data_IF_750922898141
#
_entry.id   IF_750922898141
#
_cell.length_a   1.000
_cell.length_b   1.000
_cell.length_c   1.000
_cell.angle_alpha   90.00
_cell.angle_beta   90.00
_cell.angle_gamma   90.00
#
_symmetry.space_group_name_H-M   'P 1'
#
loop_
_entity.id
_entity.type
_entity.pdbx_description
1 polymer ?
#
# COMPACT_ATOMS: atom_id res chain seq x y z
N UNK A 1 26.95 -35.98 10.13
CA UNK A 1 25.91 -37.02 10.83
C UNK A 1 25.35 -36.56 12.23
N UNK A 2 23.87 -36.24 11.69
CA UNK A 2 22.87 -35.85 13.15
C UNK A 2 22.36 -36.70 13.65
N UNK A 3 22.45 -37.23 14.86
CA UNK A 3 21.94 -37.52 15.77
C UNK A 3 20.74 -37.29 15.98
N UNK A 4 19.92 -38.01 15.38
CA UNK A 4 18.61 -37.36 15.62
C UNK A 4 18.37 -38.79 17.11
N UNK A 5 18.40 -37.82 18.23
CA UNK A 5 18.03 -38.54 19.47
C UNK A 5 16.55 -38.56 19.49
N UNK A 6 15.81 -39.42 18.82
CA UNK A 6 14.20 -38.68 19.21
C UNK A 6 14.27 -39.12 20.23
N UNK A 7 14.21 -38.09 21.43
CA UNK A 7 13.68 -38.17 22.49
C UNK A 7 12.09 -38.25 22.85
N UNK A 8 11.93 -40.05 22.30
CA UNK A 8 10.48 -40.48 22.42
C UNK A 8 10.20 -40.52 24.29
N UNK A 9 9.37 -39.32 24.62
CA UNK A 9 8.57 -39.11 25.79
C UNK A 9 7.43 -40.35 26.20
N UNK A 10 8.25 -40.85 27.13
CA UNK A 10 7.11 -42.27 27.26
C UNK A 10 5.98 -41.55 28.16
N UNK A 11 4.94 -42.25 27.49
CA UNK A 11 3.36 -41.95 27.72
C UNK A 11 2.83 -42.94 28.89
N UNK A 12 2.34 -42.33 29.86
CA UNK A 12 1.69 -43.84 31.10
C UNK A 12 0.46 -43.13 31.02
N UNK A 13 0.04 -42.80 30.11
CA UNK A 13 -1.87 -41.82 29.98
C UNK A 13 -2.31 -43.43 29.07
N UNK A 14 -3.51 -43.71 29.32
CA UNK A 14 -4.32 -44.31 28.97
C UNK A 14 -4.71 -43.92 27.66
N UNK A 15 -4.81 -42.81 26.90
CA UNK A 15 -4.49 -42.25 25.60
C UNK A 15 -3.66 -42.52 24.73
N UNK A 16 -4.59 -42.94 23.39
CA UNK A 16 -3.35 -43.76 22.60
C UNK A 16 -2.50 -42.74 21.47
N UNK A 17 -2.86 -41.62 21.30
CA UNK A 17 -2.11 -40.64 20.15
C UNK A 17 -2.13 -39.10 21.09
N UNK A 18 -1.44 -39.33 22.20
CA UNK A 18 -1.15 -37.93 22.91
C UNK A 18 -1.01 -36.85 21.85
N UNK A 19 -1.04 -35.70 21.74
CA UNK A 19 -0.18 -34.35 21.17
C UNK A 19 1.13 -34.52 21.71
N UNK A 20 1.78 -34.35 20.67
CA UNK A 20 3.60 -33.93 20.56
C UNK A 20 3.59 -32.69 21.41
N UNK A 21 4.19 -32.47 22.10
CA UNK A 21 4.42 -31.13 22.67
C UNK A 21 5.22 -30.36 21.59
N UNK A 22 4.61 -28.94 21.54
CA UNK A 22 5.64 -27.81 20.46
C UNK A 22 6.81 -27.96 21.42
N UNK A 23 8.17 -27.79 20.72
CA UNK A 23 9.44 -27.55 20.54
C UNK A 23 9.06 -25.96 21.03
N UNK A 24 9.61 -25.51 21.97
CA UNK A 24 9.56 -24.04 22.24
C UNK A 24 11.00 -23.22 21.62
N UNK A 25 11.38 -23.44 20.83
CA UNK A 25 12.50 -22.69 20.19
C UNK A 25 11.93 -22.66 18.64
N UNK A 26 10.97 -23.81 18.57
CA UNK A 26 10.96 -23.82 16.95
C UNK A 26 10.30 -22.89 16.38
N UNK A 27 9.43 -22.14 16.92
CA UNK A 27 9.49 -20.65 16.23
C UNK A 27 10.41 -19.80 16.39
N UNK A 28 11.47 -19.60 16.32
CA UNK A 28 13.04 -19.17 16.62
C UNK A 28 13.60 -19.86 15.37
N UNK A 29 13.86 -21.28 15.50
CA UNK A 29 14.98 -21.90 14.58
C UNK A 29 14.28 -22.39 13.59
N UNK A 30 13.17 -22.88 13.31
CA UNK A 30 12.24 -22.82 12.25
C UNK A 30 12.16 -21.59 10.98
N UNK A 31 11.68 -20.14 12.31
CA UNK A 31 11.75 -18.70 11.30
C UNK A 31 13.13 -18.13 10.91
N UNK A 32 14.34 -19.09 11.41
CA UNK A 32 15.75 -18.17 10.18
C UNK A 32 15.93 -19.43 9.71
N UNK A 33 15.44 -20.47 9.29
CA UNK A 33 15.83 -21.90 8.10
C UNK A 33 14.65 -21.45 7.38
N UNK A 34 13.16 -20.70 7.59
CA UNK A 34 12.47 -20.61 6.54
C UNK A 34 12.91 -18.90 5.95
N UNK A 35 13.46 -18.49 6.44
CA UNK A 35 14.01 -17.43 6.43
C UNK A 35 15.59 -17.44 5.13
N UNK A 36 16.42 -18.34 5.44
CA UNK A 36 17.75 -18.50 4.67
C UNK A 36 17.32 -20.45 3.83
N UNK A 37 16.53 -20.79 4.03
CA UNK A 37 16.50 -21.81 2.82
C UNK A 37 17.16 -22.67 2.49
N UNK A 38 18.30 -22.72 2.76
CA UNK A 38 19.34 -23.12 2.63
C UNK A 38 19.49 -24.93 2.11
N UNK A 39 18.65 -25.45 2.92
CA UNK A 39 18.79 -26.85 2.92
C UNK A 39 17.81 -27.52 1.69
N UNK A 40 16.76 -26.32 1.10
CA UNK A 40 16.13 -26.23 -0.07
C UNK A 40 17.13 -25.93 -1.59
N UNK A 41 17.22 -27.00 -2.24
CA UNK A 41 17.53 -26.70 -4.16
C UNK A 41 17.14 -25.35 -4.59
N UNK A 42 17.78 -24.74 -5.09
CA UNK A 42 18.03 -23.45 -5.73
C UNK A 42 16.30 -23.20 -6.76
N UNK A 43 15.84 -24.69 -7.07
CA UNK A 43 15.13 -24.31 -8.04
C UNK A 43 13.85 -24.38 -7.38
N UNK A 44 13.67 -25.37 -5.99
CA UNK A 44 12.49 -25.41 -5.43
C UNK A 44 12.42 -24.48 -4.05
N UNK A 45 13.16 -23.43 -3.74
CA UNK A 45 12.71 -22.30 -2.76
C UNK A 45 11.59 -21.47 -2.78
N UNK A 46 11.17 -21.83 -1.96
CA UNK A 46 9.98 -20.24 -2.27
C UNK A 46 10.10 -19.35 -1.80
N UNK A 47 9.45 -18.47 -2.85
CA UNK A 47 9.62 -16.84 -3.32
C UNK A 47 9.25 -16.24 -1.81
N UNK A 48 9.99 -16.65 -0.37
CA UNK A 48 9.78 -16.03 0.58
C UNK A 48 11.10 -16.12 1.33
N UNK A 49 11.28 -15.28 2.56
CA UNK A 49 12.89 -14.63 3.31
C UNK A 49 13.82 -14.27 2.21
N UNK A 50 14.72 -14.99 2.82
CA UNK A 50 16.26 -13.72 1.72
C UNK A 50 15.74 -14.05 0.12
N UNK A 51 15.36 -15.02 -0.38
CA UNK A 51 15.40 -15.05 -1.88
C UNK A 51 14.48 -14.45 -2.40
N UNK A 52 13.43 -14.23 -1.38
CA UNK A 52 12.09 -13.21 -1.96
C UNK A 52 13.14 -11.57 -2.50
N UNK A 53 13.70 -11.63 -0.97
CA UNK A 53 14.81 -10.11 -1.33
C UNK A 53 15.50 -10.26 -2.08
N UNK A 54 16.15 -11.33 -2.60
CA UNK A 54 16.93 -10.96 -4.03
C UNK A 54 15.91 -10.85 -5.39
N UNK A 55 15.03 -11.77 -5.32
CA UNK A 55 14.14 -11.58 -6.65
C UNK A 55 13.72 -10.51 -6.81
N UNK A 56 13.03 -9.46 -5.81
CA UNK A 56 12.37 -8.39 -5.91
C UNK A 56 13.14 -7.20 -6.34
N UNK A 57 14.90 -7.42 -5.99
CA UNK A 57 15.73 -6.32 -6.20
C UNK A 57 16.45 -6.28 -7.38
N UNK A 58 16.35 -7.81 -7.78
CA UNK A 58 17.00 -8.18 -9.05
C UNK A 58 15.96 -8.50 -9.93
N UNK A 59 16.07 -8.76 -11.61
CA UNK A 59 17.55 -7.70 -12.10
C UNK A 59 17.40 -6.26 -12.11
N UNK A 60 18.91 -5.45 -12.17
CA UNK A 60 19.23 -4.27 -11.85
C UNK A 60 20.03 -3.89 -13.15
N UNK A 61 19.64 -3.03 -14.13
CA UNK A 61 19.61 -2.52 -15.27
C UNK A 61 19.92 -1.06 -15.28
N UNK A 62 20.74 -0.39 -16.03
CA UNK A 62 21.35 0.31 -16.08
C UNK A 62 20.32 1.35 -16.83
N UNK A 63 20.69 2.59 -16.41
CA UNK A 63 19.45 3.88 -17.03
C UNK A 63 18.98 3.44 -18.86
N UNK A 64 20.40 2.57 -19.67
CA UNK A 64 20.36 3.11 -21.09
C UNK A 64 19.61 0.98 -20.97
N UNK A 65 19.43 0.46 -20.10
CA UNK A 65 19.45 -0.68 -20.25
C UNK A 65 20.21 -1.64 -21.44
N UNK A 66 21.27 -1.54 -20.89
CA UNK A 66 22.82 -1.76 -21.88
C UNK A 66 23.10 -2.76 -21.21
N UNK A 67 23.55 -3.22 -19.77
CA UNK A 67 24.02 -3.71 -18.99
C UNK A 67 23.11 -4.59 -18.05
N UNK A 68 23.18 -5.35 -17.68
CA UNK A 68 22.06 -5.70 -16.97
C UNK A 68 22.78 -7.49 -16.10
N UNK A 69 22.40 -6.86 -14.70
CA UNK A 69 22.88 -7.78 -13.57
C UNK A 69 21.58 -8.56 -13.18
N UNK A 70 21.59 -9.94 -13.33
CA UNK A 70 20.81 -10.22 -12.96
C UNK A 70 21.38 -11.92 -11.81
N UNK A 71 20.76 -11.65 -10.88
CA UNK A 71 20.66 -13.23 -9.69
C UNK A 71 20.45 -14.24 -10.04
N UNK A 72 21.05 -14.87 -9.58
CA UNK A 72 21.09 -16.73 -10.31
C UNK A 72 20.96 -17.44 -8.68
N UNK A 73 21.60 -17.21 -7.80
CA UNK A 73 21.27 -18.02 -6.69
C UNK A 73 22.18 -17.22 -5.40
N UNK A 74 22.35 -17.82 -4.35
CA UNK A 74 23.11 -17.47 -3.09
C UNK A 74 23.31 -18.56 -2.01
N UNK A 75 24.09 -18.58 -1.36
CA UNK A 75 25.01 -19.62 -0.38
C UNK A 75 26.08 -19.17 0.48
N UNK A 76 26.00 -20.29 1.50
CA UNK A 76 27.14 -19.61 2.60
C UNK A 76 27.62 -20.51 3.19
N UNK A 77 29.04 -20.06 3.08
CA UNK A 77 29.74 -20.37 4.16
C UNK A 77 30.29 -21.32 4.99
N UNK A 78 31.02 -22.32 5.60
CA UNK A 78 31.24 -22.51 6.99
C UNK A 78 31.68 -21.13 7.84
N UNK A 79 31.14 -20.94 8.95
CA UNK A 79 31.63 -20.03 9.88
C UNK A 79 33.35 -20.25 10.11
N UNK A 80 33.80 -19.43 10.07
CA UNK A 80 35.46 -19.07 10.55
C UNK A 80 35.72 -19.63 11.70
N UNK A 81 34.86 -19.84 12.82
CA UNK A 81 35.06 -19.31 14.42
C UNK A 81 33.91 -20.03 14.63
N UNK A 82 33.98 -20.86 16.02
CA UNK A 82 32.87 -21.82 16.75
C UNK A 82 32.87 -20.52 17.70
N UNK A 83 31.16 -21.22 18.08
CA UNK A 83 30.24 -20.81 19.11
C UNK A 83 31.34 -20.24 20.02
N UNK A 84 32.40 -21.29 21.09
CA UNK A 84 33.15 -20.89 22.00
C UNK A 84 34.48 -19.99 22.03
N UNK A 85 34.84 -20.00 20.70
CA UNK A 85 36.00 -19.06 20.06
C UNK A 85 35.22 -17.84 20.56
N UNK A 86 33.93 -17.34 19.64
CA UNK A 86 33.49 -16.18 19.57
C UNK A 86 33.00 -15.65 20.57
N UNK A 87 32.67 -16.59 22.18
CA UNK A 87 31.87 -15.94 23.48
C UNK A 87 33.48 -15.49 24.50
N UNK A 88 34.41 -16.66 23.74
CA UNK A 88 35.89 -16.15 24.52
C UNK A 88 36.85 -14.93 24.06
N UNK A 89 36.53 -14.55 22.80
CA UNK A 89 37.55 -13.75 21.89
C UNK A 89 36.54 -12.55 21.75
N UNK A 90 35.00 -12.70 22.48
CA UNK A 90 34.17 -11.27 22.42
C UNK A 90 34.20 -11.15 20.52
N UNK A 91 33.98 -12.18 19.89
CA UNK A 91 33.73 -11.84 18.17
C UNK A 91 32.09 -12.15 18.24
N UNK A 92 31.82 -12.02 16.83
CA UNK A 92 30.21 -12.17 16.11
C UNK A 92 30.95 -13.90 15.63
N UNK A 93 29.41 -14.49 16.13
CA UNK A 93 29.38 -15.47 15.14
C UNK A 93 28.54 -15.36 13.82
N UNK A 94 29.11 -15.55 12.59
CA UNK A 94 28.92 -15.28 11.67
C UNK A 94 29.65 -16.25 9.90
N UNK A 95 28.54 -16.05 9.51
CA UNK A 95 28.40 -17.11 8.01
C UNK A 95 28.90 -15.94 7.07
N UNK A 96 30.00 -15.99 6.35
CA UNK A 96 29.84 -15.38 4.55
C UNK A 96 28.93 -16.03 3.63
N UNK A 97 28.16 -14.83 3.33
CA UNK A 97 27.56 -14.80 2.37
C UNK A 97 27.71 -14.28 1.36
N UNK A 98 27.51 -15.03 0.06
CA UNK A 98 27.94 -15.12 -1.00
C UNK A 98 26.42 -15.18 -2.29
N UNK A 99 26.65 -14.76 -3.29
CA UNK A 99 25.57 -14.45 -4.20
C UNK A 99 25.90 -14.80 -5.54
N UNK A 100 25.18 -15.89 -6.58
CA UNK A 100 26.00 -16.08 -7.50
C UNK A 100 25.41 -15.00 -8.57
N UNK A 101 25.97 -14.30 -9.15
CA UNK A 101 25.50 -13.03 -10.35
C UNK A 101 25.89 -13.33 -11.86
N UNK A 102 25.14 -12.89 -12.95
CA UNK A 102 25.57 -12.97 -14.20
C UNK A 102 25.17 -11.83 -14.32
N UNK A 103 26.42 -11.32 -15.14
CA UNK A 103 26.50 -9.88 -16.13
C UNK A 103 26.65 -10.11 -17.60
N UNK A 104 25.47 -9.23 -18.33
CA UNK A 104 25.61 -9.61 -19.34
C UNK A 104 25.03 -7.87 -20.14
N UNK A 105 25.63 -7.83 -21.24
CA UNK A 105 24.96 -6.85 -22.05
C UNK A 105 24.30 -7.06 -23.30
N UNK A 106 23.02 -6.44 -23.48
CA UNK A 106 22.03 -6.20 -24.55
C UNK A 106 22.12 -5.55 -25.62
N UNK A 107 23.25 -4.74 -25.54
CA UNK A 107 23.61 -4.05 -26.85
C UNK A 107 23.99 -4.08 -27.56
N UNK A 108 23.23 -3.94 -29.19
CA UNK A 108 24.35 -4.65 -30.21
C UNK A 108 25.01 -4.55 -30.59
N UNK A 109 25.69 -3.06 -30.18
CA UNK A 109 27.17 -1.96 -30.23
C UNK A 109 28.11 -2.86 -29.41
N UNK A 110 27.96 -3.48 -28.42
CA UNK A 110 28.74 -4.10 -27.86
C UNK A 110 28.94 -5.92 -27.66
N UNK A 111 28.86 -6.11 -28.77
CA UNK A 111 28.77 -7.63 -29.14
C UNK A 111 30.18 -8.16 -28.29
N UNK A 112 31.01 -7.57 -28.14
CA UNK A 112 32.49 -8.02 -27.53
C UNK A 112 32.39 -8.43 -26.30
N UNK A 113 31.27 -7.85 -25.49
CA UNK A 113 31.12 -7.77 -23.86
C UNK A 113 30.50 -9.11 -23.90
N UNK A 114 31.48 -10.48 -22.98
CA UNK A 114 31.52 -11.58 -22.81
C UNK A 114 30.49 -11.43 -21.80
N UNK A 115 29.30 -12.67 -21.17
CA UNK A 115 28.74 -12.76 -20.09
C UNK A 115 29.64 -13.29 -19.11
N UNK A 116 29.47 -12.69 -18.06
CA UNK A 116 30.22 -13.07 -16.77
C UNK A 116 29.24 -13.80 -15.88
N UNK A 117 29.77 -14.91 -15.45
CA UNK A 117 28.85 -15.40 -14.13
C UNK A 117 30.10 -15.41 -13.06
N UNK A 118 29.87 -15.07 -11.95
CA UNK A 118 30.60 -15.10 -11.07
C UNK A 118 30.20 -15.05 -9.51
N UNK A 119 30.66 -15.67 -8.39
CA UNK A 119 30.00 -15.53 -6.88
C UNK A 119 30.60 -14.41 -6.08
N UNK A 120 29.99 -13.54 -5.51
CA UNK A 120 30.36 -12.60 -5.64
C UNK A 120 30.08 -12.32 -3.82
N UNK A 121 31.00 -11.56 -3.01
CA UNK A 121 31.25 -11.77 -1.29
C UNK A 121 30.45 -10.49 -1.04
N UNK A 122 28.88 -11.00 -0.07
CA UNK A 122 28.56 -9.62 0.11
C UNK A 122 28.47 -9.17 1.38
N UNK A 123 29.14 -10.23 2.11
CA UNK A 123 29.55 -9.68 3.68
C UNK A 123 29.17 -10.95 4.88
N UNK A 124 29.43 -10.76 6.04
CA UNK A 124 29.54 -11.81 7.09
C UNK A 124 28.31 -11.40 7.32
N UNK A 125 27.11 -12.50 7.72
CA UNK A 125 25.76 -12.17 8.43
C UNK A 125 25.85 -13.29 9.46
N UNK A 126 25.17 -12.54 10.61
CA UNK A 126 25.29 -13.06 12.15
C UNK A 126 24.45 -14.72 11.38
N UNK A 127 25.22 -15.50 12.45
CA UNK A 127 24.42 -16.76 11.91
C UNK A 127 23.83 -17.38 14.14
N UNK A 128 22.30 -18.00 13.71
CA UNK A 128 21.93 -18.43 14.56
C UNK A 128 22.27 -19.56 15.25
N UNK A 129 22.28 -19.63 16.85
CA UNK A 129 23.01 -21.30 17.55
C UNK A 129 21.95 -21.90 17.26
N UNK A 130 22.52 -23.48 17.51
CA UNK A 130 21.11 -24.40 18.08
C UNK A 130 20.23 -23.66 19.18
N UNK A 131 20.61 -23.10 19.83
CA UNK A 131 19.71 -22.57 20.89
C UNK A 131 18.79 -21.62 20.68
N UNK A 132 18.74 -21.14 19.49
CA UNK A 132 17.81 -19.83 18.79
C UNK A 132 18.34 -18.46 18.75
N UNK A 133 20.17 -18.39 19.55
CA UNK A 133 19.92 -17.27 19.80
C UNK A 133 21.54 -16.87 18.93
N UNK A 134 21.75 -15.35 19.02
CA UNK A 134 23.07 -14.78 18.03
C UNK A 134 24.25 -14.44 19.46
N UNK A 135 25.67 -14.85 19.05
CA UNK A 135 26.79 -14.68 19.65
C UNK A 135 27.21 -13.18 18.61
N UNK A 136 26.81 -11.57 19.70
CA UNK A 136 27.06 -11.03 18.77
C UNK A 136 28.37 -9.97 20.49
N UNK A 137 29.52 -9.31 19.12
CA UNK A 137 30.64 -9.52 19.86
C UNK A 137 30.87 -10.38 21.42
N UNK A 138 31.01 -11.58 21.44
CA UNK A 138 30.70 -12.26 22.45
C UNK A 138 30.10 -12.25 23.35
N UNK A 139 28.94 -11.31 23.13
CA UNK A 139 27.63 -11.70 23.78
C UNK A 139 26.05 -12.43 23.12
N UNK A 140 25.60 -13.56 24.08
CA UNK A 140 24.62 -14.26 23.77
C UNK A 140 23.14 -13.27 23.80
N UNK A 141 22.75 -13.04 22.71
CA UNK A 141 21.51 -12.21 22.05
C UNK A 141 20.46 -12.98 21.50
N UNK A 142 18.96 -12.49 21.50
CA UNK A 142 17.63 -13.19 20.82
C UNK A 142 17.34 -11.57 20.27
N UNK A 143 16.59 -11.98 19.14
CA UNK A 143 16.16 -11.20 18.79
C UNK A 143 14.38 -11.56 19.04
N UNK A 144 13.77 -10.62 20.17
CA UNK A 144 12.38 -11.12 20.18
C UNK A 144 11.70 -10.77 19.15
N UNK A 145 10.51 -11.57 19.13
CA UNK A 145 9.12 -12.05 18.04
C UNK A 145 8.78 -10.71 18.64
N UNK A 146 7.89 -10.16 17.58
CA UNK A 146 6.98 -8.69 18.02
C UNK A 146 5.88 -9.09 17.76
N UNK A 147 4.90 -8.76 18.50
CA UNK A 147 3.37 -8.64 18.43
C UNK A 147 3.06 -7.45 17.76
N UNK A 148 2.84 -7.41 16.77
CA UNK A 148 2.19 -5.84 15.57
C UNK A 148 0.43 -6.28 15.22
N UNK A 149 0.03 -5.15 15.28
CA UNK A 149 -1.78 -4.91 14.36
C UNK A 149 -1.55 -6.11 13.51
N UNK A 150 -2.02 -6.84 13.01
CA UNK A 150 -2.24 -7.18 11.35
C UNK A 150 -2.83 -6.03 10.16
N UNK A 151 -1.97 -6.60 9.22
CA UNK A 151 -1.99 -5.96 7.79
C UNK A 151 -3.77 -6.31 8.06
N UNK A 152 -4.59 -5.35 6.96
CA UNK A 152 -5.78 -5.00 6.98
C UNK A 152 -6.74 -4.27 7.24
N UNK A 153 -7.90 -3.99 7.28
CA UNK A 153 -8.89 -2.93 7.59
C UNK A 153 -9.55 -3.13 9.12
N UNK A 154 -9.14 -2.29 9.97
CA UNK A 154 -10.29 -2.07 11.27
C UNK A 154 -10.74 -1.08 11.40
N UNK A 155 -11.98 -1.03 12.18
CA UNK A 155 -13.03 -0.32 12.70
C UNK A 155 -12.88 -0.13 14.02
N UNK A 156 -13.10 1.27 14.15
CA UNK A 156 -12.71 1.50 15.85
C UNK A 156 -13.70 2.80 16.67
N UNK A 157 -14.14 2.80 17.39
CA UNK A 157 -15.19 3.94 18.25
C UNK A 157 -14.12 4.99 19.14
N UNK A 158 -14.77 5.67 19.11
CA UNK A 158 -14.22 7.04 20.02
C UNK A 158 -15.44 7.66 20.68
N UNK A 159 -14.84 7.96 22.13
CA UNK A 159 -16.22 9.08 22.09
C UNK A 159 -15.56 10.32 22.72
N UNK A 160 -16.23 11.81 21.81
CA UNK A 160 -15.79 12.32 22.22
C UNK A 160 -16.18 13.31 23.41
N UNK A 161 -15.53 14.47 23.81
CA UNK A 161 -15.86 14.87 25.51
C UNK A 161 -17.08 15.46 25.36
N UNK A 162 -17.70 15.60 24.36
CA UNK A 162 -19.31 15.99 24.41
C UNK A 162 -20.37 14.70 24.27
N UNK A 163 -19.49 13.88 24.67
CA UNK A 163 -20.66 12.49 24.24
C UNK A 163 -20.98 12.10 23.13
N UNK A 164 -20.17 12.41 22.12
CA UNK A 164 -20.75 12.07 20.41
C UNK A 164 -20.00 10.96 20.09
N UNK A 165 -20.34 9.74 19.60
CA UNK A 165 -19.68 8.62 18.86
C UNK A 165 -18.86 9.32 17.87
N UNK A 166 -17.76 9.21 17.63
CA UNK A 166 -16.90 8.86 16.47
C UNK A 166 -16.57 7.84 16.05
N UNK A 167 -16.42 7.27 14.78
CA UNK A 167 -16.15 6.11 14.26
C UNK A 167 -14.55 6.20 13.19
N UNK A 168 -13.94 5.65 13.35
CA UNK A 168 -13.06 5.11 12.11
C UNK A 168 -12.43 3.84 11.70
N UNK A 169 -12.20 3.91 10.65
CA UNK A 169 -11.65 3.25 9.78
C UNK A 169 -10.13 3.06 9.51
N UNK A 170 -9.09 2.27 9.50
CA UNK A 170 -8.22 2.36 9.20
C UNK A 170 -7.46 1.29 8.83
N UNK A 171 -6.68 1.62 7.34
CA UNK A 171 -6.04 0.73 7.05
C UNK A 171 -4.50 0.30 6.95
N UNK A 172 -4.41 -0.68 7.66
CA UNK A 172 -3.12 -1.01 7.92
C UNK A 172 -2.28 -2.02 6.97
N UNK A 173 -1.31 -1.77 6.06
CA UNK A 173 -0.30 -2.66 5.00
C UNK A 173 0.68 -2.90 5.52
N UNK A 174 0.87 -4.24 5.21
CA UNK A 174 2.33 -5.00 5.49
C UNK A 174 3.53 -3.68 5.06
N UNK A 175 3.17 -3.09 3.99
CA UNK A 175 4.28 -1.98 3.75
C UNK A 175 4.20 -1.44 3.16
N UNK A 176 4.30 0.12 3.38
CA UNK A 176 3.48 1.46 3.02
C UNK A 176 3.20 2.04 3.81
N UNK A 177 2.24 3.59 3.15
CA UNK A 177 0.91 4.56 3.72
C UNK A 177 0.11 4.09 4.92
N UNK A 178 -0.09 4.58 6.00
CA UNK A 178 -1.61 4.12 6.58
C UNK A 178 -2.11 4.81 5.72
N UNK A 179 -3.85 4.35 5.48
CA UNK A 179 -4.58 5.41 5.56
C UNK A 179 -5.71 5.21 7.34
N UNK A 180 -6.09 6.30 7.15
CA UNK A 180 -7.83 6.47 7.97
C UNK A 180 -8.44 7.55 7.93
N UNK A 181 -9.50 6.96 7.68
CA UNK A 181 -10.86 7.74 7.43
C UNK A 181 -11.66 7.54 9.18
N UNK A 182 -12.31 8.74 9.08
CA UNK A 182 -12.59 9.32 10.52
C UNK A 182 -13.62 10.45 10.42
N UNK A 183 -14.81 10.01 11.16
CA UNK A 183 -16.15 11.05 11.33
C UNK A 183 -15.16 12.56 12.36
N UNK A 184 -15.73 13.22 11.79
CA UNK A 184 -16.32 14.27 12.53
C UNK A 184 -17.40 14.26 13.66
N UNK A 185 -17.24 15.61 14.78
CA UNK A 185 -18.68 16.53 15.23
C UNK A 185 -19.26 16.90 14.46
N UNK A 186 -18.98 17.50 13.78
CA UNK A 186 -20.02 18.11 12.31
C UNK A 186 -20.35 17.23 11.33
N UNK A 187 -20.62 15.59 11.47
CA UNK A 187 -20.90 14.67 10.60
C UNK A 187 -20.16 15.00 9.55
N UNK A 188 -18.94 15.40 9.20
CA UNK A 188 -18.26 15.18 7.99
C UNK A 188 -16.91 13.74 8.71
N UNK A 189 -16.30 13.06 6.90
CA UNK A 189 -15.84 12.17 6.86
C UNK A 189 -14.62 12.73 6.60
N UNK A 190 -13.48 13.00 6.91
CA UNK A 190 -11.72 12.78 6.33
C UNK A 190 -10.98 11.75 6.73
N UNK A 191 -10.02 11.77 5.70
CA UNK A 191 -9.05 10.98 5.41
C UNK A 191 -7.74 11.06 6.08
N UNK A 192 -6.73 10.36 6.92
CA UNK A 192 -5.36 10.92 7.35
C UNK A 192 -4.11 10.06 6.79
N UNK A 193 -3.36 10.70 6.11
CA UNK A 193 -2.67 9.79 5.26
C UNK A 193 -1.05 9.89 5.99
N UNK A 194 -1.07 8.82 6.62
CA UNK A 194 0.32 8.61 7.52
C UNK A 194 0.26 9.62 9.11
N UNK A 195 -1.05 9.69 9.69
CA UNK A 195 -1.72 10.56 10.95
C UNK A 195 -0.76 11.84 10.41
N UNK A 196 -1.24 12.38 8.84
CA UNK A 196 -0.57 13.70 8.89
C UNK A 196 -2.10 14.51 8.75
N UNK A 197 -1.61 15.76 7.87
CA UNK A 197 -2.93 16.53 7.51
C UNK A 197 -4.06 16.07 7.23
N UNK A 198 -5.19 16.20 7.78
CA UNK A 198 -6.50 15.99 7.14
C UNK A 198 -7.36 16.14 6.04
N UNK A 199 -7.82 15.12 5.14
CA UNK A 199 -8.60 15.48 3.70
C UNK A 199 -10.16 15.36 4.20
N UNK A 200 -10.83 16.30 3.31
CA UNK A 200 -11.95 15.15 3.05
C UNK A 200 -11.85 14.00 1.95
N UNK A 201 -13.26 13.02 2.80
CA UNK A 201 -12.90 12.09 1.99
C UNK A 201 -13.18 11.81 0.41
N UNK A 202 -14.06 13.02 0.19
CA UNK A 202 -14.53 13.28 -1.08
C UNK A 202 -13.37 13.98 -1.85
N UNK A 203 -12.32 14.58 -1.24
CA UNK A 203 -11.15 14.55 -2.27
C UNK A 203 -10.48 13.89 -2.76
N UNK A 204 -10.07 12.63 -1.83
CA UNK A 204 -9.55 11.29 -2.03
C UNK A 204 -10.50 10.71 -3.07
N UNK A 205 -11.62 10.29 -2.79
CA UNK A 205 -12.04 9.53 -3.83
C UNK A 205 -11.92 10.54 -5.80
N UNK A 206 -11.85 11.83 -5.55
CA UNK A 206 -11.72 12.69 -6.93
C UNK A 206 -10.39 12.44 -7.49
N UNK A 207 -9.58 12.54 -6.55
CA UNK A 207 -7.99 12.02 -6.71
C UNK A 207 -8.01 10.29 -7.07
N UNK A 208 -8.71 9.76 -7.14
CA UNK A 208 -8.52 7.70 -6.82
C UNK A 208 -9.50 7.59 -8.49
N UNK A 209 -10.14 8.81 -9.07
CA UNK A 209 -10.21 8.81 -10.03
C UNK A 209 -12.02 8.87 -10.22
N UNK A 210 -12.82 9.70 -9.46
CA UNK A 210 -13.85 9.95 -9.43
C UNK A 210 -14.45 11.57 -9.60
N UNK A 211 -14.29 11.77 -10.84
CA UNK A 211 -13.94 13.13 -10.95
C UNK A 211 -14.89 14.34 -10.59
N UNK A 212 -16.36 13.72 -10.81
CA UNK A 212 -17.32 14.65 -10.54
C UNK A 212 -17.98 14.25 -9.50
N UNK A 213 -18.98 15.04 -8.62
CA UNK A 213 -19.89 15.37 -7.27
C UNK A 213 -21.03 13.92 -7.94
N UNK A 214 -21.19 13.85 -9.37
CA UNK A 214 -21.91 12.62 -9.85
C UNK A 214 -21.51 11.59 -9.98
N UNK A 215 -20.30 11.07 -9.96
CA UNK A 215 -19.73 9.58 -9.57
C UNK A 215 -19.40 9.65 -8.19
N UNK A 216 -19.31 10.64 -7.71
CA UNK A 216 -19.14 9.87 -6.33
C UNK A 216 -20.58 9.65 -5.80
N UNK A 217 -21.98 10.03 -6.03
CA UNK A 217 -23.36 10.22 -5.38
C UNK A 217 -23.53 8.79 -6.00
N UNK A 218 -23.32 9.01 -7.45
CA UNK A 218 -24.01 7.20 -8.07
C UNK A 218 -23.44 6.20 -7.27
N UNK A 219 -21.64 5.95 -6.62
CA UNK A 219 -21.29 5.04 -5.72
C UNK A 219 -22.02 4.97 -4.78
N UNK A 220 -22.57 5.90 -3.90
CA UNK A 220 -23.00 5.35 -2.50
C UNK A 220 -24.79 5.34 -3.13
N UNK A 221 -25.54 5.65 -4.67
CA UNK A 221 -26.65 5.48 -4.69
C UNK A 221 -27.47 6.40 -4.09
N UNK A 222 -27.03 7.65 -4.48
CA UNK A 222 -27.43 9.02 -2.95
C UNK A 222 -28.23 9.91 -4.33
N UNK A 223 -28.63 9.87 -5.35
CA UNK A 223 -28.47 10.64 -6.63
C UNK A 223 -29.67 9.79 -7.90
N UNK A 224 -30.60 10.46 -8.26
CA UNK A 224 -31.20 10.65 -9.02
C UNK A 224 -30.83 10.75 -10.68
N UNK A 225 -30.38 10.62 -11.73
CA UNK A 225 -29.93 11.48 -12.56
C UNK A 225 -31.91 11.44 -13.16
N UNK A 226 -31.86 12.70 -13.43
CA UNK A 226 -33.39 13.29 -14.38
C UNK A 226 -33.12 13.88 -15.60
N UNK A 227 -33.53 13.37 -16.86
CA UNK A 227 -33.48 14.30 -17.75
C UNK A 227 -34.11 15.33 -18.16
N UNK A 228 -33.52 16.46 -18.26
CA UNK A 228 -34.34 17.77 -18.09
C UNK A 228 -35.44 17.92 -19.18
N UNK A 229 -36.25 17.89 -18.65
CA UNK A 229 -37.70 17.88 -19.46
C UNK A 229 -38.79 18.52 -18.70
N UNK A 230 -39.35 19.44 -19.22
CA UNK A 230 -40.52 20.26 -18.87
C UNK A 230 -41.18 19.29 -17.84
N UNK A 231 -41.86 18.06 -18.53
CA UNK A 231 -42.44 16.97 -17.70
C UNK A 231 -42.41 16.33 -16.86
N UNK A 232 -40.75 16.49 -16.58
CA UNK A 232 -39.96 15.65 -15.42
C UNK A 232 -39.57 16.64 -14.52
N UNK A 233 -39.12 17.94 -14.80
CA UNK A 233 -38.54 18.71 -14.04
C UNK A 233 -40.17 19.29 -13.12
N UNK A 234 -40.90 19.34 -13.32
CA UNK A 234 -42.63 19.28 -12.51
C UNK A 234 -42.54 18.14 -11.49
N UNK A 235 -41.98 17.03 -12.03
CA UNK A 235 -42.30 15.91 -11.35
C UNK A 235 -41.34 16.11 -9.69
N UNK A 236 -40.12 16.88 -9.86
CA UNK A 236 -39.20 16.93 -8.95
C UNK A 236 -39.36 18.07 -8.61
N UNK A 237 -40.60 18.81 -8.48
CA UNK A 237 -40.67 20.60 -7.88
C UNK A 237 -41.00 19.77 -5.71
N UNK A 238 -39.96 20.49 -5.00
CA UNK A 238 -39.70 20.23 -3.89
C UNK A 238 -38.69 19.15 -3.19
N UNK A 239 -38.01 18.59 -4.37
CA UNK A 239 -37.26 17.58 -4.30
C UNK A 239 -35.91 18.64 -3.82
N UNK A 240 -34.44 18.10 -3.21
CA UNK A 240 -33.46 18.74 -3.51
C UNK A 240 -32.10 18.20 -4.26
N UNK A 241 -31.60 19.31 -4.98
CA UNK A 241 -30.63 18.92 -5.95
C UNK A 241 -29.59 18.20 -4.88
N UNK A 242 -29.23 17.57 -5.59
CA UNK A 242 -27.88 16.52 -4.86
C UNK A 242 -26.52 17.00 -5.60
N UNK A 243 -26.18 17.43 -6.58
CA UNK A 243 -25.33 17.86 -7.06
C UNK A 243 -25.17 19.74 -7.55
N UNK A 244 -24.24 20.10 -8.09
CA UNK A 244 -24.34 21.86 -8.47
C UNK A 244 -24.89 21.68 -10.29
N UNK A 245 -25.60 22.27 -10.35
CA UNK A 245 -26.39 22.50 -11.93
C UNK A 245 -25.23 23.91 -12.42
N UNK A 246 -24.60 22.97 -13.61
CA UNK A 246 -22.89 23.88 -14.17
C UNK A 246 -23.33 23.94 -15.59
N UNK A 247 -23.34 25.58 -15.92
CA UNK A 247 -23.79 25.71 -17.26
C UNK A 247 -21.97 25.46 -18.04
N UNK A 248 -21.75 24.75 -18.66
CA UNK A 248 -20.05 24.59 -19.55
C UNK A 248 -20.06 24.88 -20.48
N UNK A 249 -19.25 26.26 -20.78
CA UNK A 249 -18.73 26.57 -22.31
C UNK A 249 -17.36 26.55 -22.50
N UNK A 250 -17.14 26.34 -23.67
CA UNK A 250 -15.58 26.75 -24.62
C UNK A 250 -15.36 28.01 -24.94
N UNK A 251 -14.50 28.71 -24.38
CA UNK A 251 -13.56 29.48 -24.65
C UNK A 251 -12.46 29.37 -25.79
N UNK A 252 -12.34 29.84 -26.60
CA UNK A 252 -11.03 29.60 -27.25
C UNK A 252 -10.16 30.88 -26.85
N UNK A 253 -9.31 30.57 -26.46
CA UNK A 253 -7.67 31.54 -26.44
C UNK A 253 -6.84 31.65 -27.76
N UNK A 254 -6.34 32.43 -28.02
CA UNK A 254 -5.18 32.26 -29.12
C UNK A 254 -3.94 32.76 -28.58
N UNK A 255 -3.13 31.81 -28.08
CA UNK A 255 -2.03 32.36 -27.54
C UNK A 255 -1.30 33.27 -28.54
N UNK A 256 -0.99 34.32 -28.16
CA UNK A 256 -0.05 35.41 -28.86
C UNK A 256 1.07 34.86 -29.46
N UNK A 257 1.82 34.68 -28.32
CA UNK A 257 3.24 33.70 -28.61
C UNK A 257 3.43 32.87 -29.76
N UNK A 258 2.54 31.62 -29.10
CA UNK A 258 2.59 30.24 -30.01
C UNK A 258 1.33 30.69 -31.40
N UNK A 259 0.26 31.47 -31.80
CA UNK A 259 -0.55 30.85 -32.48
C UNK A 259 -1.38 29.78 -31.99
N UNK A 260 -1.13 29.07 -31.18
CA UNK A 260 -2.18 28.03 -31.08
C UNK A 260 -3.59 28.00 -30.40
N UNK A 261 -4.54 27.77 -30.60
CA UNK A 261 -6.02 27.93 -29.97
C UNK A 261 -5.91 26.73 -29.09
N UNK A 262 -5.96 27.41 -27.78
CA UNK A 262 -6.18 26.57 -26.61
C UNK A 262 -7.84 27.09 -25.93
N UNK A 263 -8.56 25.78 -25.98
CA UNK A 263 -9.69 25.80 -25.52
C UNK A 263 -9.82 25.95 -24.21
N UNK A 264 -10.42 26.02 -23.35
CA UNK A 264 -10.35 26.44 -22.27
C UNK A 264 -12.02 26.22 -21.90
N UNK A 265 -12.47 25.01 -21.04
CA UNK A 265 -13.72 25.14 -20.79
C UNK A 265 -14.03 25.80 -19.35
N UNK A 266 -15.08 26.62 -19.60
CA UNK A 266 -15.39 27.06 -18.04
C UNK A 266 -16.42 26.49 -18.05
N UNK A 267 -16.76 27.00 -16.31
CA UNK A 267 -18.14 26.49 -15.73
C UNK A 267 -18.39 27.51 -15.02
N UNK A 268 -19.78 27.64 -15.14
CA UNK A 268 -20.67 28.55 -14.27
C UNK A 268 -21.84 28.30 -13.77
N UNK A 269 -21.64 28.15 -11.97
CA UNK A 269 -22.88 27.69 -10.97
C UNK A 269 -23.95 28.48 -11.39
N UNK A 270 -25.18 27.34 -11.91
CA UNK A 270 -26.46 28.19 -12.32
C UNK A 270 -27.56 28.08 -10.75
N UNK A 271 -27.05 26.67 -10.06
CA UNK A 271 -28.05 26.47 -9.24
C UNK A 271 -27.05 26.04 -8.17
N UNK A 272 -26.84 26.25 -6.84
CA UNK A 272 -25.83 25.51 -5.85
C UNK A 272 -26.72 24.31 -5.40
N UNK A 273 -25.79 23.16 -5.07
CA UNK A 273 -26.20 21.75 -3.86
C UNK A 273 -26.93 22.29 -3.32
N UNK A 274 -27.86 21.50 -2.85
CA UNK A 274 -28.66 21.37 -1.60
C UNK A 274 -29.92 22.00 -1.75
N UNK A 275 -30.28 23.19 -3.12
CA UNK A 275 -31.19 23.94 -3.24
C UNK A 275 -32.23 22.94 -3.69
N UNK A 276 -33.78 23.18 -3.16
CA UNK A 276 -35.53 22.83 -3.22
C UNK A 276 -35.36 23.37 -4.55
N UNK A 277 -35.57 22.49 -5.33
CA UNK A 277 -35.88 22.82 -6.75
C UNK A 277 -37.51 23.68 -6.82
N UNK A 278 -37.56 24.49 -6.82
CA UNK A 278 -38.89 25.53 -7.01
C UNK A 278 -39.52 25.91 -8.38
N UNK A 279 -40.13 26.15 -8.52
CA UNK A 279 -40.84 26.78 -10.04
C UNK A 279 -40.28 27.66 -11.15
N UNK A 280 -39.39 28.75 -10.32
CA UNK A 280 -38.93 29.12 -10.91
C UNK A 280 -37.24 29.08 -11.40
N UNK A 281 -36.84 27.77 -10.97
CA UNK A 281 -35.70 27.25 -11.37
C UNK A 281 -35.77 26.36 -12.52
N UNK A 282 -37.00 26.02 -12.86
CA UNK A 282 -37.11 25.10 -13.91
C UNK A 282 -36.70 25.72 -15.47
N UNK A 283 -36.66 27.06 -15.35
CA UNK A 283 -36.78 28.12 -16.67
C UNK A 283 -35.43 28.06 -16.71
N UNK A 284 -34.94 28.30 -15.14
CA UNK A 284 -33.18 28.58 -15.53
C UNK A 284 -32.46 27.45 -15.90
N UNK A 285 -32.94 26.41 -15.25
CA UNK A 285 -32.29 24.79 -16.02
C UNK A 285 -32.42 24.86 -17.12
N UNK A 286 -33.94 24.70 -17.84
CA UNK A 286 -33.83 24.79 -19.06
C UNK A 286 -33.03 25.69 -20.25
N UNK A 287 -32.99 27.29 -19.47
CA UNK A 287 -32.00 27.99 -20.80
C UNK A 287 -30.29 27.55 -20.49
N UNK A 288 -30.19 26.70 -18.99
CA UNK A 288 -28.93 26.42 -19.23
C UNK A 288 -28.39 25.31 -20.52
N UNK A 289 -29.58 25.17 -20.49
CA UNK A 289 -28.79 23.62 -22.07
C UNK A 289 -28.40 22.52 -21.71
N UNK A 290 -28.60 21.95 -20.06
CA UNK A 290 -28.05 21.16 -19.35
C UNK A 290 -29.15 19.63 -19.59
N UNK A 291 -28.69 18.87 -20.07
CA UNK A 291 -28.80 17.15 -20.74
C UNK A 291 -29.83 16.69 -19.31
N UNK A 292 -28.77 16.58 -18.03
CA UNK A 292 -29.45 15.93 -16.83
C UNK A 292 -28.83 16.79 -15.87
N UNK A 293 -29.74 16.37 -14.98
CA UNK A 293 -29.45 17.10 -13.35
C UNK A 293 -29.92 15.73 -12.41
N UNK A 294 -28.64 15.99 -11.27
CA UNK A 294 -28.95 14.82 -10.16
C UNK A 294 -29.69 15.47 -8.80
N UNK A 295 -30.38 14.51 -8.65
CA UNK A 295 -31.68 14.70 -7.20
C UNK A 295 -31.75 13.50 -6.60
N UNK A 296 -31.25 14.18 -5.14
CA UNK A 296 -31.82 13.26 -4.22
C UNK A 296 -32.44 11.97 -4.26
N UNK A 297 -32.03 11.15 -3.73
CA UNK A 297 -32.98 9.71 -4.07
C UNK A 297 -33.90 10.00 -2.86
N UNK A 298 -35.07 9.87 -3.01
CA UNK A 298 -36.40 9.85 -2.38
C UNK A 298 -36.21 7.95 -1.67
N UNK A 299 -35.78 7.17 -1.89
CA UNK A 299 -35.64 5.38 -1.36
C UNK A 299 -34.58 5.47 -0.93
N UNK A 300 -33.47 5.85 -1.04
CA UNK A 300 -31.91 6.09 -0.65
C UNK A 300 -32.59 6.82 1.29
N UNK A 301 -32.67 6.54 1.93
CA UNK A 301 -32.77 6.92 3.48
C UNK A 301 -31.97 8.67 3.48
N UNK A 302 -31.96 9.33 3.01
CA UNK A 302 -31.25 10.51 2.98
C UNK A 302 -30.16 10.82 4.28
N UNK A 303 -31.07 10.21 4.84
CA UNK A 303 -30.27 10.23 6.72
C UNK A 303 -28.82 9.72 6.74
N UNK A 304 -29.51 8.39 6.70
CA UNK A 304 -28.07 7.29 6.63
C UNK A 304 -26.63 8.07 5.93
N UNK A 305 -26.84 8.54 5.08
CA UNK A 305 -25.86 8.96 4.07
C UNK A 305 -25.52 10.54 4.05
N UNK A 306 -26.06 11.29 4.62
CA UNK A 306 -25.55 13.10 4.91
C UNK A 306 -24.60 13.30 5.62
N UNK A 307 -23.73 11.70 5.98
CA UNK A 307 -22.52 12.59 6.31
C UNK A 307 -21.56 12.67 4.61
N UNK A 308 -21.64 12.26 3.53
CA UNK A 308 -21.36 12.16 2.04
C UNK A 308 -21.77 13.60 1.62
N UNK A 309 -22.88 14.35 1.90
CA UNK A 309 -23.36 15.72 1.45
C UNK A 309 -22.38 16.80 2.30
N UNK A 310 -22.32 16.28 3.60
CA UNK A 310 -21.98 17.41 4.60
C UNK A 310 -20.27 17.57 4.04
N UNK A 311 -19.40 15.89 3.62
CA UNK A 311 -18.34 16.30 3.43
C UNK A 311 -18.02 17.20 1.75
N UNK A 312 -18.82 16.64 0.73
CA UNK A 312 -19.01 17.05 -0.40
C UNK A 312 -19.06 18.88 -0.02
N UNK A 313 -20.07 19.50 0.82
CA UNK A 313 -19.53 21.04 1.32
C UNK A 313 -18.54 21.68 1.57
N UNK A 314 -17.57 20.76 1.99
CA UNK A 314 -16.47 20.77 2.56
C UNK A 314 -15.09 20.69 1.51
N UNK A 315 -15.26 20.14 0.64
CA UNK A 315 -14.42 19.92 -0.07
C UNK A 315 -13.90 21.13 -0.84
N UNK A 316 -12.91 21.43 -0.93
CA UNK A 316 -12.10 22.49 -1.59
C UNK A 316 -12.30 22.59 -3.15
N UNK A 317 -12.14 21.03 -3.98
CA UNK A 317 -12.23 20.46 -4.94
C UNK A 317 -13.39 20.38 -5.68
N UNK A 318 -13.05 20.83 -6.92
CA UNK A 318 -14.52 20.85 -7.65
C UNK A 318 -13.83 19.69 -9.10
N UNK A 319 -12.68 19.35 -9.11
CA UNK A 319 -12.04 18.34 -10.02
C UNK A 319 -11.27 17.34 -9.84
N UNK A 320 -10.54 16.85 -10.61
CA UNK A 320 -9.55 15.48 -10.18
C UNK A 320 -8.38 16.26 -9.68
N UNK A 321 -8.38 16.73 -11.20
CA UNK A 321 -6.40 17.55 -11.23
C UNK A 321 -6.69 18.72 -9.69
N UNK A 322 -7.75 19.38 -9.62
CA UNK A 322 -7.13 20.35 -8.29
C UNK A 322 -7.62 19.28 -7.14
N UNK A 323 -8.09 18.17 -6.98
CA UNK A 323 -8.02 17.45 -5.93
C UNK A 323 -6.59 16.97 -5.83
N UNK A 324 -5.71 16.34 -7.06
CA UNK A 324 -4.69 15.72 -7.07
C UNK A 324 -3.58 16.90 -6.38
N UNK A 325 -3.49 18.15 -6.96
CA UNK A 325 -2.69 18.91 -6.30
C UNK A 325 -3.16 19.69 -4.82
N UNK A 326 -4.37 19.67 -4.70
CA UNK A 326 -4.51 19.91 -3.10
C UNK A 326 -4.11 18.87 -2.13
N UNK A 327 -4.06 17.54 -2.42
CA UNK A 327 -3.55 16.27 -2.21
C UNK A 327 -2.12 16.37 -1.98
N UNK A 328 -1.17 16.62 -2.70
CA UNK A 328 -0.48 17.16 -3.04
C UNK A 328 0.54 18.14 -2.26
N UNK A 329 0.17 19.74 -2.27
CA UNK A 329 0.64 20.35 -1.49
C UNK A 329 0.48 20.06 0.07
N UNK A 330 -0.54 19.60 0.18
CA UNK A 330 -0.93 18.63 1.68
C UNK A 330 0.40 17.95 2.54
N UNK A 331 1.04 16.77 1.52
CA UNK A 331 1.53 16.15 1.50
C UNK A 331 3.14 16.35 1.46
N UNK A 332 3.53 17.48 0.63
CA UNK A 332 4.73 18.02 0.48
C UNK A 332 5.18 18.95 0.64
N UNK A 333 3.93 20.17 1.05
CA UNK A 333 4.24 21.93 1.56
C UNK A 333 4.63 22.12 0.55
N UNK A 334 4.46 21.71 -0.84
CA UNK A 334 5.26 22.64 -2.10
C UNK A 334 4.20 22.60 -3.26
N UNK A 335 4.40 23.31 -4.18
CA UNK A 335 3.68 22.56 -5.68
C UNK A 335 4.31 21.90 -6.43
N UNK A 336 3.64 21.28 -7.25
CA UNK A 336 4.35 20.08 -8.26
C UNK A 336 4.95 20.70 -9.45
N UNK A 337 5.85 20.14 -9.54
CA UNK A 337 6.14 20.41 -11.47
C UNK A 337 4.90 20.66 -12.34
N UNK A 338 4.41 19.71 -12.25
CA UNK A 338 3.55 19.05 -13.17
C UNK A 338 2.54 18.07 -13.03
N UNK A 339 1.39 18.37 -13.40
CA UNK A 339 0.57 17.49 -13.33
C UNK A 339 0.28 15.57 -12.98
N UNK A 340 1.26 15.34 -13.85
CA UNK A 340 1.73 14.53 -13.89
C UNK A 340 2.83 13.79 -12.51
N UNK A 341 3.48 14.01 -12.17
CA UNK A 341 4.54 13.95 -10.83
C UNK A 341 3.41 13.84 -9.53
N UNK A 342 2.36 14.84 -9.71
CA UNK A 342 1.35 15.14 -8.54
C UNK A 342 0.50 13.43 -8.81
N UNK A 343 -0.22 13.30 -9.42
CA UNK A 343 -0.83 11.81 -9.57
C UNK A 343 -0.08 10.66 -9.51
N UNK A 344 1.46 10.81 -10.04
CA UNK A 344 2.20 9.65 -9.68
C UNK A 344 2.71 9.44 -7.88
N UNK A 345 2.58 10.53 -7.50
CA UNK A 345 3.12 10.71 -5.73
C UNK A 345 1.57 9.88 -5.26
N UNK A 346 0.93 9.96 -5.73
CA UNK A 346 -0.63 9.36 -5.25
C UNK A 346 -1.08 8.27 -5.62
N UNK A 347 -0.95 8.26 -6.96
CA UNK A 347 -0.20 6.22 -7.47
C UNK A 347 0.57 6.00 -6.79
N UNK A 348 1.89 5.82 -6.27
CA UNK A 348 2.93 5.78 -5.83
C UNK A 348 2.51 5.54 -3.68
N UNK A 349 1.75 5.71 -3.61
CA UNK A 349 1.24 6.19 -2.16
C UNK A 349 0.32 4.57 -1.83
N UNK A 350 -0.15 4.26 -2.73
CA UNK A 350 -2.02 3.46 -2.99
C UNK A 350 -1.45 2.17 -3.54
N UNK A 351 -1.41 2.59 -4.90
CA UNK A 351 -1.62 1.76 -6.05
C UNK A 351 -0.25 0.99 -6.55
N UNK A 352 0.93 1.44 -6.44
CA UNK A 352 2.17 0.86 -6.73
C UNK A 352 2.76 -0.55 -5.99
N UNK A 353 2.84 -1.50 -6.49
CA UNK A 353 3.11 -2.84 -6.09
C UNK A 353 4.62 -2.64 -5.06
N UNK A 354 5.11 -1.83 -6.05
CA UNK A 354 6.89 -1.35 -5.35
C UNK A 354 6.85 -0.68 -3.94
N UNK A 355 5.88 0.22 -3.66
CA UNK A 355 5.44 0.80 -2.78
C UNK A 355 4.46 0.41 -1.58
N UNK A 356 3.99 -0.27 -1.86
CA UNK A 356 2.44 -0.55 -1.11
C UNK A 356 2.46 -1.91 -1.41
N UNK A 357 2.19 -3.08 -0.02
CA UNK A 357 1.78 -3.90 -0.45
C UNK A 357 0.96 -4.63 1.22
N UNK A 358 -0.26 -4.61 0.74
CA UNK A 358 -1.23 -5.39 1.88
C UNK A 358 -0.78 -6.68 2.32
N UNK A 359 0.12 -7.62 1.87
CA UNK A 359 0.63 -9.18 1.85
C UNK A 359 -0.87 -9.63 1.55
N UNK A 360 -0.88 -11.43 1.86
CA UNK A 360 -1.64 -12.23 1.71
C UNK A 360 -2.83 -11.88 3.00
N UNK A 361 -2.25 -11.78 4.13
CA UNK A 361 -3.04 -11.73 5.37
C UNK A 361 -4.06 -10.44 5.70
N UNK A 362 -3.49 -9.28 4.85
CA UNK A 362 -4.40 -7.89 4.75
C UNK A 362 -4.75 -7.97 3.34
N UNK A 363 -5.21 -8.64 2.33
CA UNK A 363 -5.81 -8.66 1.52
C UNK A 363 -7.01 -9.66 1.76
N UNK A 364 -6.76 -11.09 2.41
CA UNK A 364 -7.48 -11.89 2.83
C UNK A 364 -8.39 -11.45 4.31
N UNK A 365 -8.51 -10.72 4.90
CA UNK A 365 -8.42 -9.67 5.90
C UNK A 365 -9.90 -8.90 5.12
N UNK A 366 -9.48 -7.78 4.23
CA UNK A 366 -10.26 -6.82 3.39
C UNK A 366 -11.29 -7.50 3.02
N UNK A 367 -10.84 -8.60 2.28
CA UNK A 367 -12.11 -9.46 1.29
C UNK A 367 -13.11 -9.60 2.41
N UNK A 368 -12.79 -10.65 3.19
CA UNK A 368 -13.42 -11.05 4.32
C UNK A 368 -14.24 -10.22 4.95
N UNK A 369 -13.80 -9.13 5.54
CA UNK A 369 -14.21 -8.32 6.43
C UNK A 369 -15.45 -7.38 5.30
N UNK A 370 -15.21 -7.22 4.42
CA UNK A 370 -16.09 -6.09 3.48
C UNK A 370 -16.90 -6.84 2.64
N UNK A 371 -16.71 -8.60 2.31
CA UNK A 371 -17.36 -9.55 1.87
C UNK A 371 -17.02 -9.14 -0.19
N UNK A 372 -15.54 -8.85 -0.12
CA UNK A 372 -14.84 -8.49 -1.40
C UNK A 372 -14.82 -10.36 -2.02
N UNK A 373 -14.99 -9.98 -3.54
CA UNK A 373 -13.92 -10.95 -4.34
C UNK A 373 -13.09 -10.76 -4.72
N UNK A 374 -12.03 -10.03 -4.23
CA UNK A 374 -10.62 -9.50 -5.07
C UNK A 374 -9.85 -10.44 -4.47
N UNK A 375 -9.05 -10.60 -5.75
CA UNK A 375 -7.99 -11.97 -6.20
C UNK A 375 -6.88 -11.69 -5.26
N UNK A 376 -6.40 -12.68 -4.40
CA UNK A 376 -5.47 -12.81 -3.76
C UNK A 376 -4.22 -11.85 -3.98
N UNK A 377 -4.06 -12.40 -5.38
CA UNK A 377 -2.83 -11.65 -5.97
C UNK A 377 -2.27 -10.56 -5.76
N UNK A 378 -3.90 -9.90 -5.39
CA UNK A 378 -3.85 -8.45 -5.96
C UNK A 378 -3.51 -7.50 -4.56
N UNK A 379 -2.29 -7.42 -4.09
CA UNK A 379 -1.47 -6.90 -2.76
C UNK A 379 -1.52 -5.31 -3.03
N UNK A 380 -2.31 -4.92 -3.52
CA UNK A 380 -2.21 -3.07 -3.25
C UNK A 380 -3.35 -2.58 -3.56
N UNK A 381 -4.02 -1.39 -2.97
CA UNK A 381 -5.27 -0.89 -2.82
C UNK A 381 -5.74 -0.62 -4.02
N UNK A 382 -7.34 -1.34 -4.05
CA UNK A 382 -8.43 -0.76 -5.07
C UNK A 382 -9.00 -0.05 -4.66
N UNK A 383 -9.67 0.69 -6.21
CA UNK A 383 -10.74 1.60 -5.76
C UNK A 383 -12.01 1.22 -4.84
N UNK A 384 -12.38 -0.15 -5.44
CA UNK A 384 -13.00 -0.79 -5.01
C UNK A 384 -13.22 -1.25 -3.26
N UNK A 385 -11.61 -1.17 -2.72
CA UNK A 385 -11.62 -1.61 -1.66
C UNK A 385 -12.06 -0.31 -0.45
N UNK A 386 -11.64 1.07 -0.97
CA UNK A 386 -12.01 2.29 -0.70
C UNK A 386 -13.44 2.41 -0.15
N UNK A 387 -14.04 2.29 -1.81
CA UNK A 387 -15.77 2.84 -1.21
C UNK A 387 -16.43 2.06 -0.49
N UNK A 388 -15.84 0.69 -0.40
CA UNK A 388 -16.60 -0.29 0.32
C UNK A 388 -16.29 -0.42 2.07
N UNK A 389 -15.33 0.20 2.18
CA UNK A 389 -14.40 0.49 3.19
C UNK A 389 -15.42 1.94 4.32
N UNK A 390 -15.31 2.97 3.35
CA UNK A 390 -16.41 4.01 3.56
C UNK A 390 -17.99 3.70 3.38
N UNK A 391 -18.60 2.83 2.93
CA UNK A 391 -20.01 2.01 2.99
C UNK A 391 -20.06 1.69 4.54
N UNK A 392 -18.96 0.77 4.86
CA UNK A 392 -18.86 -0.29 6.12
C UNK A 392 -18.82 0.90 6.97
N UNK A 393 -18.14 1.91 7.14
CA UNK A 393 -17.92 3.21 8.45
C UNK A 393 -19.56 3.78 8.19
N UNK A 394 -19.94 4.17 6.86
CA UNK A 394 -21.39 4.70 7.12
C UNK A 394 -22.34 3.74 7.96
N UNK A 395 -22.42 2.54 7.43
CA UNK A 395 -23.62 1.13 8.35
C UNK A 395 -23.10 1.57 9.82
N UNK A 396 -21.73 1.73 10.02
CA UNK A 396 -21.68 1.61 11.43
C UNK A 396 -21.72 2.99 12.15
N UNK A 397 -21.73 4.07 11.74
CA UNK A 397 -22.79 5.47 12.39
C UNK A 397 -24.21 4.99 12.09
N UNK A 398 -24.65 3.98 11.28
CA UNK A 398 -26.03 3.97 11.40
C UNK A 398 -26.37 2.71 12.39
N UNK A 399 -25.30 2.43 13.30
CA UNK A 399 -25.70 0.97 13.78
C UNK A 399 -25.94 -0.02 13.35
N UNK A 400 -25.54 0.03 12.03
CA UNK A 400 -26.29 -1.12 11.32
C UNK A 400 -24.58 -2.72 11.23
N UNK A 401 -23.32 -2.01 11.74
CA UNK A 401 -22.28 -3.08 11.43
C UNK A 401 -21.55 -2.79 13.05
N UNK A 402 -20.79 -3.70 13.52
CA UNK A 402 -19.83 -3.64 14.25
C UNK A 402 -18.41 -3.41 14.27
N UNK A 403 -18.17 -2.74 15.66
CA UNK A 403 -16.71 -2.21 16.04
C UNK A 403 -15.56 -3.36 16.00
N UNK A 404 -14.54 -3.48 15.59
CA UNK A 404 -13.44 -4.58 16.17
C UNK A 404 -12.99 -3.79 16.71
N UNK A 405 -12.46 -5.10 18.10
CA UNK A 405 -11.51 -5.11 18.84
C UNK A 405 -9.83 -5.03 18.80
N UNK A 406 -9.47 -4.17 18.31
CA UNK A 406 -7.72 -3.74 18.09
C UNK A 406 -7.13 -4.65 18.82
N UNK A 407 -7.01 -4.28 20.04
CA UNK A 407 -6.20 -5.54 20.92
C UNK A 407 -6.43 -6.85 20.99
N UNK A 408 -7.63 -7.44 20.86
CA UNK A 408 -7.78 -9.02 20.84
C UNK A 408 -7.03 -9.55 19.72
N UNK A 409 -6.15 -10.74 20.59
CA UNK A 409 -4.95 -11.34 20.12
C UNK A 409 -5.35 -11.89 18.18
N UNK A 410 -6.58 -12.01 17.52
CA UNK A 410 -6.58 -12.70 16.71
C UNK A 410 -6.36 -11.52 15.45
N UNK A 411 -6.66 -10.62 15.84
CA UNK A 411 -6.23 -8.75 15.19
C UNK A 411 -4.78 -8.53 15.15
N UNK A 412 -3.93 -8.91 16.15
CA UNK A 412 -2.60 -9.19 16.41
C UNK A 412 -1.40 -9.90 15.74
N UNK A 413 -0.77 -10.04 15.04
CA UNK A 413 0.08 -11.06 14.41
C UNK A 413 1.16 -10.85 15.09
N UNK A 414 2.18 -12.41 15.75
CA UNK A 414 3.59 -11.96 15.40
C UNK A 414 4.07 -12.00 14.56
N UNK A 415 5.37 -10.88 14.29
CA UNK A 415 6.78 -11.00 13.35
C UNK A 415 7.83 -11.74 14.50
N UNK A 416 8.30 -12.85 13.52
CA UNK A 416 9.09 -13.48 13.82
C UNK A 416 10.45 -13.10 13.45
N UNK A 417 11.47 -13.89 14.16
CA UNK A 417 12.81 -13.40 13.57
C UNK A 417 13.41 -13.38 11.84
N UNK A 418 13.09 -14.23 11.28
CA UNK A 418 12.94 -14.40 10.06
C UNK A 418 12.27 -13.16 9.30
N UNK A 419 11.27 -13.02 9.50
CA UNK A 419 10.61 -11.22 8.89
C UNK A 419 11.26 -10.55 9.86
N UNK A 420 11.53 -10.23 10.16
CA UNK A 420 12.04 -8.92 11.00
C UNK A 420 13.95 -8.86 10.07
N UNK A 421 14.55 -10.01 10.06
CA UNK A 421 15.92 -10.12 9.16
C UNK A 421 15.37 -9.63 7.67
N UNK A 422 14.54 -10.17 7.31
CA UNK A 422 13.82 -9.94 5.70
C UNK A 422 13.70 -8.82 5.49
N UNK A 423 13.03 -8.08 6.36
CA UNK A 423 12.80 -6.35 6.07
C UNK A 423 14.24 -5.67 6.45
N UNK A 424 15.07 -6.21 7.22
CA UNK A 424 16.54 -5.21 7.25
C UNK A 424 17.05 -5.63 5.75
N UNK A 425 17.02 -6.84 5.85
CA UNK A 425 18.25 -7.35 4.26
C UNK A 425 17.19 -6.79 3.17
N UNK A 426 15.91 -6.72 3.16
CA UNK A 426 15.45 -5.67 1.79
C UNK A 426 15.85 -4.02 1.91
N UNK A 427 16.14 -3.75 3.00
CA UNK A 427 16.49 -2.28 3.03
C UNK A 427 17.92 -1.96 2.34
N UNK A 428 18.50 -3.21 2.98
CA UNK A 428 20.01 -2.87 2.83
C UNK A 428 20.26 -3.36 1.18
N UNK A 429 19.27 -4.03 0.48
CA UNK A 429 19.65 -4.45 -0.72
C UNK A 429 18.93 -3.45 -1.52
N UNK A 430 18.15 -3.36 -1.13
CA UNK A 430 17.46 -1.68 -2.06
C UNK A 430 18.35 -0.95 -2.07
N UNK A 431 19.52 -0.34 -1.08
CA UNK A 431 20.61 0.26 -0.83
C UNK A 431 21.62 0.03 -2.06
N UNK A 432 21.90 -1.03 -1.87
CA UNK A 432 22.80 -1.92 -2.71
C UNK A 432 22.52 -1.62 -4.54
N UNK A 433 21.69 -2.14 -4.54
CA UNK A 433 20.72 -1.76 -5.99
C UNK A 433 21.15 -1.03 -6.31
N UNK A 434 20.72 -0.21 -5.77
CA UNK A 434 20.89 1.88 -6.45
C UNK A 434 22.72 2.03 -6.45
N UNK A 435 23.30 1.68 -5.21
CA UNK A 435 24.55 2.00 -5.83
C UNK A 435 25.58 1.13 -6.70
N UNK A 436 24.50 0.34 -7.00
CA UNK A 436 24.80 -0.47 -8.28
C UNK A 436 24.64 0.06 -9.68
N UNK A 437 23.21 0.34 -9.61
CA UNK A 437 22.89 1.16 -10.79
C UNK A 437 23.76 2.63 -11.09
N UNK A 438 24.44 3.26 -9.89
CA UNK A 438 25.02 4.39 -10.32
C UNK A 438 26.19 3.98 -10.45
N UNK A 439 26.73 3.11 -10.20
CA UNK A 439 28.14 2.60 -10.31
C UNK A 439 28.51 1.96 -12.24
N UNK A 440 27.23 1.52 -12.70
CA UNK A 440 26.96 1.01 -13.89
C UNK A 440 27.01 1.77 -14.75
N UNK A 441 26.28 3.36 -14.61
CA UNK A 441 25.88 4.12 -15.55
C UNK A 441 27.07 5.26 -15.82
N UNK A 442 27.61 5.14 -14.58
CA UNK A 442 29.47 5.69 -14.88
C UNK A 442 30.25 4.98 -15.69
N UNK A 443 30.26 3.45 -15.72
CA UNK A 443 31.53 2.59 -16.05
C UNK A 443 31.14 2.27 -17.63
N UNK A 444 29.98 3.30 -18.66
CA UNK A 444 29.43 3.19 -19.71
C UNK A 444 31.09 2.51 -20.69
N UNK A 445 32.02 2.37 -20.64
CA UNK A 445 33.02 2.30 -21.69
C UNK A 445 33.87 1.24 -20.78
N UNK A 446 34.25 0.78 -19.78
CA UNK A 446 34.97 -0.29 -19.19
C UNK A 446 34.49 -1.33 -19.43
N UNK A 447 35.38 -2.19 -19.42
CA UNK A 447 35.11 -3.83 -18.97
C UNK A 447 35.05 -3.62 -17.42
N UNK A 448 33.74 -4.17 -17.17
CA UNK A 448 33.91 -4.35 -15.35
C UNK A 448 33.42 -6.13 -15.31
N UNK A 449 33.22 -6.32 -13.95
CA UNK A 449 33.08 -7.70 -13.19
C UNK A 449 31.95 -7.22 -12.34
N UNK A 450 31.17 -8.33 -11.82
CA UNK A 450 30.00 -8.71 -10.84
C UNK A 450 30.66 -8.05 -9.38
N UNK A 451 32.01 -8.46 -9.35
CA UNK A 451 32.76 -7.86 -7.62
C UNK A 451 33.22 -6.39 -7.85
N UNK A 452 33.05 -5.83 -9.13
CA UNK A 452 33.60 -4.50 -8.97
C UNK A 452 32.33 -3.39 -8.98
N UNK A 453 31.10 -4.06 -9.26
CA UNK A 453 29.72 -3.09 -8.70
C UNK A 453 29.60 -3.40 -7.30
N UNK A 454 29.28 -4.04 -6.59
CA UNK A 454 28.96 -4.48 -5.16
C UNK A 454 30.40 -4.34 -4.17
N UNK A 455 30.08 -3.06 -3.14
CA UNK A 455 30.69 -3.28 -2.03
C UNK A 455 30.29 -3.66 -1.01
N UNK A 456 30.78 -4.73 -0.58
CA UNK A 456 30.84 -5.46 1.33
C UNK A 456 30.72 -4.91 2.15
N UNK A 457 31.24 -3.30 2.19
CA UNK A 457 31.17 -2.86 3.73
C UNK A 457 30.35 -1.78 3.33
#
# INVERSE_FOLDING_TARGET
>A
MSSNTNNQRINFASIKNPMKYPDFLEVQLKSFQDFLQLDTPPEKRKNDGLYKVFAENFPIADTRNNFVLEFLDYYIDPPHYTIDDCLERGLTYSVPLKAKLKLYCTDPDHEDFDTVIQDVYLGPIPYMTPKGTFVINGAERVVVSQLHRSPGVFFGQSIHANGTKLYSARIIPFKGSWIEFATDINNVMYAYIDRKKKLPVTTLLRAVGFENDKDILEIFNLAEDVKVNKANLKKIIGRKLAARVLKTWTEDFVDEDTGEVVSIERNEVVIDRETVIEPEHIDLILESGIQNILVHNEEANSSDYSIIFNTLQKDPSNSEKEAVLYIYRQLRNADPADDASAREVINNLFFSEKRYDLGEVGRYRINKKLNLDTDMDVKVLTKQDIIEIIKYLIELINSKADVDDIDHLSNRRVRTVGEQLSNQFAIGLARMSRTIRERMNVRDNEVFTPIDLINAK
#
